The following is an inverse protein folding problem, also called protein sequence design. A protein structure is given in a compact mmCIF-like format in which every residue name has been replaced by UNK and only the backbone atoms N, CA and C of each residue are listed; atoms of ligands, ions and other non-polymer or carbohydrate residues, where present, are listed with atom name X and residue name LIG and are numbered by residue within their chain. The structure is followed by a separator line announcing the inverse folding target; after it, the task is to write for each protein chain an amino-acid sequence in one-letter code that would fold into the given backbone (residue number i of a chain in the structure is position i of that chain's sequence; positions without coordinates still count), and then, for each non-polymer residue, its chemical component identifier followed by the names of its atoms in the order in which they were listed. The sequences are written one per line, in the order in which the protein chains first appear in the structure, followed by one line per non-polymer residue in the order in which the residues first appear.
data_IF_082492536571
#
_entry.id   IF_082492536571
#
_cell.length_a   1.000
_cell.length_b   1.000
_cell.length_c   1.000
_cell.angle_alpha   90.00
_cell.angle_beta   90.00
_cell.angle_gamma   90.00
#
_symmetry.space_group_name_H-M   'P 1'
#
loop_
_entity.id
_entity.type
_entity.pdbx_description
1 polymer ?
#
# COMPACT_ATOMS: atom_id res chain seq x y z
N UNK A 1 -41.73 -43.12 18.65
CA UNK A 1 -40.78 -42.05 19.70
C UNK A 1 -39.82 -41.61 18.57
N UNK A 2 -38.66 -42.24 17.93
CA UNK A 2 -38.20 -41.57 16.79
C UNK A 2 -38.84 -40.59 15.29
N UNK A 3 -39.95 -40.87 15.40
CA UNK A 3 -40.34 -40.28 13.51
C UNK A 3 -40.25 -38.62 14.06
N UNK A 4 -41.05 -38.51 15.47
CA UNK A 4 -41.01 -36.63 16.05
C UNK A 4 -39.70 -36.37 15.77
N UNK A 5 -39.18 -36.86 16.40
CA UNK A 5 -37.49 -36.32 16.17
C UNK A 5 -36.72 -36.23 15.25
N UNK A 6 -37.28 -37.20 13.83
CA UNK A 6 -36.67 -36.68 12.73
C UNK A 6 -37.19 -35.34 12.13
N UNK A 7 -38.68 -35.36 12.13
CA UNK A 7 -39.06 -34.28 11.77
C UNK A 7 -38.51 -32.73 13.07
N UNK A 8 -38.70 -32.98 13.72
CA UNK A 8 -37.27 -31.99 14.63
C UNK A 8 -36.42 -31.12 13.86
N UNK A 9 -35.80 -32.53 13.58
CA UNK A 9 -34.48 -31.93 12.85
C UNK A 9 -34.47 -31.07 11.59
N UNK A 10 -35.32 -32.07 10.89
CA UNK A 10 -35.91 -31.49 9.32
C UNK A 10 -36.27 -30.14 9.47
N UNK A 11 -37.33 -29.43 10.43
CA UNK A 11 -37.53 -28.32 10.43
C UNK A 11 -36.14 -27.04 10.83
N UNK A 12 -35.52 -27.68 12.26
CA UNK A 12 -34.49 -26.55 12.42
C UNK A 12 -33.80 -26.89 11.18
N UNK A 13 -33.69 -27.75 10.07
CA UNK A 13 -32.23 -27.75 9.03
C UNK A 13 -33.21 -26.39 7.79
N UNK A 14 -34.45 -26.93 7.78
CA UNK A 14 -35.10 -25.81 6.35
C UNK A 14 -35.18 -24.63 7.33
N UNK A 15 -35.47 -24.35 8.49
CA UNK A 15 -35.34 -22.79 9.09
C UNK A 15 -34.01 -22.31 9.33
N UNK A 16 -32.40 -23.20 9.07
CA UNK A 16 -31.44 -22.60 8.70
C UNK A 16 -31.11 -22.22 7.75
N UNK A 17 -31.58 -23.02 6.29
CA UNK A 17 -31.18 -22.80 5.17
C UNK A 17 -32.14 -21.67 4.47
N UNK A 18 -33.41 -21.52 4.99
CA UNK A 18 -34.13 -20.50 4.86
C UNK A 18 -33.22 -18.67 5.33
N UNK A 19 -32.97 -18.64 6.29
CA UNK A 19 -32.41 -18.18 7.31
C UNK A 19 -30.96 -17.33 6.49
N UNK A 20 -30.43 -18.50 6.49
CA UNK A 20 -29.03 -17.84 5.43
C UNK A 20 -29.36 -17.60 3.94
N UNK A 21 -30.20 -18.43 3.65
CA UNK A 21 -30.78 -17.06 1.76
C UNK A 21 -31.39 -16.57 2.25
N UNK A 22 -31.85 -15.68 3.18
CA UNK A 22 -32.46 -14.83 3.54
C UNK A 22 -31.19 -13.57 3.31
N UNK A 23 -29.94 -13.85 4.49
CA UNK A 23 -29.11 -12.97 4.68
C UNK A 23 -28.07 -12.82 3.32
N UNK A 24 -28.26 -13.56 2.90
CA UNK A 24 -26.86 -13.80 1.63
C UNK A 24 -27.95 -12.86 0.38
N UNK A 25 -29.33 -12.86 0.06
CA UNK A 25 -30.20 -12.03 -0.88
C UNK A 25 -29.93 -10.99 -0.36
N UNK A 26 -29.96 -10.41 1.34
CA UNK A 26 -29.74 -8.83 1.62
C UNK A 26 -27.96 -8.60 1.25
N UNK A 27 -27.23 -9.65 1.16
CA UNK A 27 -26.15 -9.26 1.03
C UNK A 27 -25.72 -9.15 -0.78
N UNK A 28 -26.28 -9.27 -1.00
CA UNK A 28 -26.63 -9.83 -2.69
C UNK A 28 -27.34 -8.10 -3.44
N UNK A 29 -27.60 -7.36 -2.88
CA UNK A 29 -28.02 -5.99 -3.17
C UNK A 29 -27.24 -5.06 -2.64
N UNK A 30 -26.47 -5.07 -1.60
CA UNK A 30 -25.44 -4.36 -1.52
C UNK A 30 -24.41 -4.41 -3.09
N UNK A 31 -24.57 -3.00 -3.72
CA UNK A 31 -24.05 -3.40 -5.18
C UNK A 31 -22.46 -2.79 -4.79
N UNK A 32 -21.74 -3.82 -5.14
CA UNK A 32 -20.17 -3.19 -5.47
C UNK A 32 -19.92 -2.07 -5.23
N UNK A 33 -18.37 -1.79 -4.02
CA UNK A 33 -18.03 -0.61 -3.79
C UNK A 33 -17.56 0.27 -5.21
N UNK A 34 -18.27 1.40 -5.62
CA UNK A 34 -18.47 2.34 -6.87
C UNK A 34 -16.97 2.55 -6.29
N UNK A 35 -15.84 2.04 -6.81
CA UNK A 35 -14.46 2.87 -7.23
C UNK A 35 -14.74 4.09 -8.25
N UNK A 36 -15.24 5.82 -6.88
CA UNK A 36 -15.20 6.79 -7.90
C UNK A 36 -13.97 7.35 -9.22
N UNK A 37 -14.05 7.19 -10.26
CA UNK A 37 -12.93 7.38 -10.91
C UNK A 37 -13.36 8.80 -10.98
N UNK A 38 -11.97 9.66 -10.45
CA UNK A 38 -12.43 11.25 -10.86
C UNK A 38 -12.58 11.59 -11.77
N UNK A 39 -13.80 11.78 -12.39
CA UNK A 39 -13.90 13.15 -13.46
C UNK A 39 -13.90 14.12 -13.16
N UNK A 40 -13.10 15.17 -13.95
CA UNK A 40 -12.61 16.42 -13.62
C UNK A 40 -14.25 17.07 -13.82
N UNK A 41 -15.32 17.40 -13.03
CA UNK A 41 -16.86 17.66 -12.95
C UNK A 41 -16.31 19.51 -13.09
N UNK A 42 -16.05 20.62 -13.78
CA UNK A 42 -16.45 22.17 -13.47
C UNK A 42 -17.43 22.49 -12.61
N UNK A 43 -17.07 23.18 -11.54
CA UNK A 43 -18.20 23.87 -10.64
C UNK A 43 -18.98 24.44 -10.68
N UNK A 44 -20.08 23.91 -10.34
CA UNK A 44 -21.16 24.51 -9.90
C UNK A 44 -21.98 23.39 -9.25
N UNK A 45 -21.94 23.24 -8.20
CA UNK A 45 -22.66 22.40 -7.18
C UNK A 45 -23.15 23.50 -5.90
N UNK A 46 -24.34 23.65 -6.38
CA UNK A 46 -25.63 24.41 -5.89
C UNK A 46 -25.47 23.79 -4.07
N UNK A 47 -24.85 24.02 -3.64
CA UNK A 47 -25.39 22.92 -2.08
C UNK A 47 -26.35 24.18 -1.14
N UNK A 48 -27.39 23.93 -1.54
CA UNK A 48 -28.34 24.48 0.01
C UNK A 48 -27.95 24.01 0.97
N UNK A 49 -27.20 24.72 1.94
CA UNK A 49 -26.99 24.34 3.24
C UNK A 49 -27.97 24.37 4.14
N UNK A 50 -28.50 23.40 5.03
CA UNK A 50 -29.19 23.96 6.06
C UNK A 50 -28.66 24.32 7.20
N UNK A 51 -28.39 24.87 8.05
CA UNK A 51 -27.85 25.53 9.52
C UNK A 51 -27.96 24.36 10.32
N UNK A 52 -27.21 23.38 10.84
CA UNK A 52 -27.41 22.26 11.30
C UNK A 52 -26.64 22.78 13.31
N UNK A 53 -26.54 23.44 13.41
CA UNK A 53 -25.65 24.07 15.15
C UNK A 53 -24.56 22.93 15.17
N UNK A 54 -23.59 22.56 14.37
CA UNK A 54 -22.76 21.40 14.08
C UNK A 54 -21.62 21.54 14.73
N UNK A 55 -21.17 21.00 15.19
CA UNK A 55 -19.31 21.61 14.98
C UNK A 55 -18.38 21.15 14.17
N UNK A 56 -18.44 21.18 13.19
CA UNK A 56 -18.62 20.86 11.74
C UNK A 56 -18.75 22.27 11.33
N UNK A 57 -19.65 22.65 11.26
CA UNK A 57 -20.32 24.50 10.76
C UNK A 57 -19.41 25.35 11.16
N UNK A 58 -19.04 25.09 12.59
CA UNK A 58 -18.02 25.62 13.52
C UNK A 58 -16.93 25.96 12.82
N UNK A 59 -16.53 24.59 12.31
CA UNK A 59 -14.80 25.01 11.91
C UNK A 59 -15.03 25.54 9.97
N UNK A 60 -16.37 24.88 9.59
CA UNK A 60 -16.34 25.94 8.17
C UNK A 60 -16.91 27.80 8.16
N UNK A 61 -17.20 27.78 9.90
CA UNK A 61 -17.31 29.55 9.77
C UNK A 61 -16.09 30.21 9.87
N UNK A 62 -14.81 29.22 10.65
CA UNK A 62 -13.81 30.06 10.39
C UNK A 62 -13.03 31.09 9.24
N UNK A 63 -13.36 32.59 9.57
CA UNK A 63 -12.76 33.33 8.83
C UNK A 63 -11.38 32.65 8.26
N UNK A 64 -11.41 32.94 6.97
CA UNK A 64 -10.12 32.76 6.29
C UNK A 64 -8.89 33.35 6.93
N UNK A 65 -7.67 32.99 7.81
CA UNK A 65 -6.88 33.57 7.75
C UNK A 65 -5.52 33.47 7.13
N UNK A 66 -5.81 34.40 6.60
CA UNK A 66 -4.25 34.73 5.08
C UNK A 66 -2.76 34.59 6.17
N UNK A 67 -3.05 34.69 8.06
CA UNK A 67 -1.44 34.08 8.48
C UNK A 67 -0.87 32.80 7.26
N UNK A 68 -0.33 33.00 6.82
CA UNK A 68 0.80 31.97 5.82
C UNK A 68 1.29 31.66 7.44
N UNK A 69 1.48 30.60 7.51
CA UNK A 69 2.26 29.62 8.69
C UNK A 69 3.96 30.46 7.80
N UNK A 70 4.70 29.95 8.93
CA UNK A 70 6.11 30.40 8.73
C UNK A 70 6.64 28.93 8.18
N UNK A 71 6.55 28.27 6.61
CA UNK A 71 6.83 27.46 6.02
C UNK A 71 8.55 27.90 5.93
N UNK A 72 9.17 27.37 7.31
CA UNK A 72 10.85 27.18 7.09
C UNK A 72 11.53 27.05 5.88
N UNK A 73 11.41 28.09 4.86
CA UNK A 73 12.42 27.98 3.98
C UNK A 73 12.87 27.21 3.47
N UNK A 74 12.96 25.98 3.10
CA UNK A 74 14.26 24.95 2.98
C UNK A 74 14.91 25.19 1.63
N UNK A 75 16.47 26.23 2.27
CA UNK A 75 17.05 26.38 1.57
C UNK A 75 18.46 25.06 1.41
N UNK A 76 18.27 24.75 0.05
CA UNK A 76 19.27 23.64 -0.26
C UNK A 76 20.60 24.24 -0.61
N UNK A 77 21.65 24.50 0.02
CA UNK A 77 23.14 24.82 -0.07
C UNK A 77 23.89 23.69 -0.54
N UNK A 78 23.96 23.61 -2.46
CA UNK A 78 24.70 23.28 -3.04
C UNK A 78 26.08 23.50 -2.87
N UNK A 79 26.91 23.09 -2.36
CA UNK A 79 28.40 22.92 -1.55
C UNK A 79 29.27 21.84 -2.81
N UNK A 80 29.89 22.16 -3.41
CA UNK A 80 30.76 21.25 -4.46
C UNK A 80 31.96 20.69 -3.68
N UNK A 81 32.36 21.06 -2.03
CA UNK A 81 33.20 20.52 -1.44
C UNK A 81 32.31 19.65 -0.26
N UNK A 82 30.91 19.56 -0.82
CA UNK A 82 30.56 18.60 0.28
C UNK A 82 31.10 16.91 -0.08
N UNK A 83 31.87 16.19 0.79
CA UNK A 83 32.37 15.56 1.36
C UNK A 83 31.61 14.26 0.87
N UNK A 84 31.27 14.13 -0.05
CA UNK A 84 30.29 12.94 -0.88
C UNK A 84 31.06 11.78 0.05
N UNK A 85 31.26 11.14 0.81
CA UNK A 85 31.53 10.24 1.29
C UNK A 85 32.10 8.87 0.78
N UNK A 86 33.38 8.68 0.11
CA UNK A 86 34.03 7.75 -0.59
C UNK A 86 32.86 6.96 -1.71
N UNK A 87 33.06 7.48 -2.94
CA UNK A 87 31.96 6.06 -3.83
C UNK A 87 31.79 4.59 -3.36
N UNK A 88 30.64 4.92 -2.85
CA UNK A 88 30.22 3.35 -1.98
C UNK A 88 29.98 2.63 -3.47
N UNK A 89 30.50 1.50 -3.33
CA UNK A 89 30.19 0.22 -4.20
C UNK A 89 29.05 -0.13 -4.26
N UNK A 90 28.29 0.18 -5.10
CA UNK A 90 26.60 -0.52 -5.04
C UNK A 90 26.56 -1.64 -5.74
N UNK A 91 25.88 -2.85 -5.76
CA UNK A 91 25.42 -4.31 -6.57
C UNK A 91 23.92 -3.86 -6.64
N UNK A 92 23.75 -4.02 -8.54
CA UNK A 92 22.51 -3.72 -8.99
C UNK A 92 22.03 -4.74 -9.04
N UNK A 93 20.85 -5.12 -8.62
CA UNK A 93 20.12 -6.37 -9.07
C UNK A 93 18.66 -6.09 -9.81
N UNK A 94 19.02 -6.56 -10.82
CA UNK A 94 17.76 -6.64 -12.00
C UNK A 94 16.89 -7.92 -11.84
N UNK A 95 15.49 -7.38 -11.70
CA UNK A 95 14.60 -8.28 -10.64
C UNK A 95 13.24 -8.10 -12.05
N UNK A 96 12.90 -9.14 -12.60
CA UNK A 96 11.42 -9.64 -13.77
C UNK A 96 10.01 -9.26 -13.10
N UNK A 97 9.84 -9.06 -11.80
CA UNK A 97 8.86 -9.38 -11.55
C UNK A 97 8.94 -8.01 -9.97
N UNK A 98 8.14 -6.83 -9.65
CA UNK A 98 8.45 -5.92 -8.82
C UNK A 98 6.94 -5.19 -8.39
N UNK A 99 6.00 -6.49 -7.68
CA UNK A 99 4.96 -6.23 -7.09
C UNK A 99 4.86 -5.66 -5.89
N UNK A 100 4.46 -5.54 -4.97
CA UNK A 100 3.79 -5.21 -3.76
C UNK A 100 4.80 -6.27 -2.81
N UNK A 101 4.08 -7.79 -3.14
CA UNK A 101 5.01 -8.95 -2.79
C UNK A 101 5.98 -8.76 -2.72
N UNK A 102 6.90 -8.45 -4.10
CA UNK A 102 8.37 -8.63 -4.48
C UNK A 102 9.06 -7.69 -3.40
N UNK A 103 8.44 -5.86 -3.51
CA UNK A 103 9.17 -5.19 -2.94
C UNK A 103 8.97 -5.36 -0.93
N UNK A 104 8.08 -6.00 -0.52
CA UNK A 104 7.70 -6.36 0.77
C UNK A 104 8.99 -7.26 1.27
N UNK A 105 9.29 -8.09 0.31
CA UNK A 105 9.89 -9.66 0.89
C UNK A 105 11.83 -8.77 0.54
N UNK A 106 11.54 -7.70 -0.29
CA UNK A 106 13.32 -7.48 -1.00
C UNK A 106 13.80 -6.32 0.16
N UNK A 107 12.91 -6.17 0.65
CA UNK A 107 13.00 -4.78 1.95
C UNK A 107 13.16 -5.62 3.02
N UNK A 108 12.37 -7.06 3.79
CA UNK A 108 12.40 -7.32 4.69
C UNK A 108 14.03 -8.50 4.46
N UNK A 109 14.32 -8.74 3.54
CA UNK A 109 15.48 -9.88 3.50
C UNK A 109 16.46 -8.51 3.43
N UNK A 110 16.74 -7.41 2.74
CA UNK A 110 18.03 -6.52 3.12
C UNK A 110 18.19 -5.81 4.41
N UNK A 111 16.94 -5.66 4.94
CA UNK A 111 16.99 -5.16 6.42
C UNK A 111 17.43 -6.12 7.14
N UNK A 112 17.05 -7.37 7.44
CA UNK A 112 18.09 -8.65 8.01
C UNK A 112 19.79 -8.65 7.62
N UNK A 113 20.17 -8.05 6.45
CA UNK A 113 21.62 -7.80 6.06
C UNK A 113 22.08 -7.00 6.90
N UNK A 114 21.31 -5.78 7.16
CA UNK A 114 21.13 -4.36 7.64
C UNK A 114 22.30 -4.04 6.32
N UNK A 115 21.60 -3.99 5.21
CA UNK A 115 21.82 -3.33 3.51
C UNK A 115 20.57 -2.21 3.22
N UNK A 116 21.33 -1.33 3.15
CA UNK A 116 20.33 -0.18 2.73
C UNK A 116 20.17 -0.10 1.06
N UNK A 117 19.14 -0.09 0.91
CA UNK A 117 18.08 -0.82 -0.22
C UNK A 117 17.82 0.56 -1.37
N UNK A 118 17.53 0.79 -2.24
CA UNK A 118 16.76 1.70 -3.39
C UNK A 118 16.06 1.19 -4.40
N UNK A 119 15.26 1.36 -4.68
CA UNK A 119 14.48 0.56 -5.49
C UNK A 119 13.93 1.53 -6.60
N UNK A 120 14.13 1.20 -8.26
CA UNK A 120 14.33 2.24 -9.25
C UNK A 120 13.37 1.14 -10.17
N UNK A 121 12.39 1.70 -9.98
CA UNK A 121 10.88 0.96 -11.35
C UNK A 121 11.13 1.50 -12.71
N UNK A 122 11.60 0.37 -13.74
CA UNK A 122 11.67 1.10 -15.09
C UNK A 122 11.27 -0.17 -15.84
N UNK A 123 10.08 0.52 -16.24
CA UNK A 123 9.35 -0.76 -16.78
C UNK A 123 8.32 -1.47 -16.37
N UNK A 124 8.59 -3.07 -16.68
CA UNK A 124 7.94 -4.01 -15.84
C UNK A 124 9.22 -4.52 -15.15
N UNK A 125 10.22 -4.34 -15.56
CA UNK A 125 12.11 -4.55 -14.55
C UNK A 125 11.81 -3.85 -13.48
N UNK A 126 12.41 -4.08 -12.50
CA UNK A 126 12.77 -3.10 -11.30
C UNK A 126 14.70 -3.71 -11.16
N UNK A 127 14.93 -2.25 -10.89
CA UNK A 127 16.48 -2.18 -10.75
C UNK A 127 16.43 -2.32 -9.18
N UNK A 128 17.37 -2.81 -8.24
CA UNK A 128 17.57 -2.68 -6.84
C UNK A 128 18.88 -2.11 -6.52
N UNK A 129 19.27 -1.15 -6.21
CA UNK A 129 21.01 -0.86 -5.95
C UNK A 129 20.45 -1.14 -4.29
N UNK A 130 21.84 -2.08 -4.17
CA UNK A 130 22.10 -2.38 -2.60
C UNK A 130 23.73 -1.32 -2.73
N UNK A 131 23.85 -0.75 -1.53
CA UNK A 131 24.71 -0.11 -1.06
C UNK A 131 25.12 -0.77 -0.17
N UNK A 132 26.48 -1.72 -0.72
CA UNK A 132 27.48 -2.17 0.02
C UNK A 132 28.57 -3.15 -0.44
N UNK A 133 29.54 -2.55 0.28
CA UNK A 133 30.99 -3.22 -0.34
C UNK A 133 31.13 -4.93 -0.30
N UNK A 134 30.26 -5.55 0.67
CA UNK A 134 30.03 -6.84 1.21
C UNK A 134 29.37 -7.90 0.09
N UNK A 135 30.22 -8.61 -1.15
CA UNK A 135 29.65 -9.16 -1.87
C UNK A 135 28.94 -10.52 -1.60
N UNK A 136 29.48 -11.06 -0.01
CA UNK A 136 29.17 -12.21 0.29
C UNK A 136 27.62 -11.63 0.77
N UNK A 137 27.07 -10.68 1.63
CA UNK A 137 25.98 -10.37 2.21
C UNK A 137 25.01 -9.99 0.55
N UNK A 138 25.42 -9.36 -0.50
CA UNK A 138 24.91 -9.12 -1.82
C UNK A 138 24.69 -11.06 -2.43
N UNK A 139 25.49 -12.44 -2.06
CA UNK A 139 25.24 -13.26 -2.55
C UNK A 139 24.31 -13.84 -1.63
N UNK A 140 24.14 -13.77 -0.32
CA UNK A 140 23.76 -14.45 0.77
C UNK A 140 21.68 -13.62 0.63
N UNK A 141 21.84 -12.12 0.13
CA UNK A 141 20.75 -12.01 0.17
C UNK A 141 20.09 -12.45 -1.46
N UNK A 142 20.39 -12.78 -2.70
CA UNK A 142 19.96 -13.17 -3.89
C UNK A 142 19.57 -14.93 -3.15
N UNK A 143 20.48 -15.05 -2.77
CA UNK A 143 20.01 -16.77 -2.40
C UNK A 143 18.95 -16.80 -1.63
N UNK A 144 18.75 -16.05 -0.49
CA UNK A 144 16.87 -16.13 0.11
C UNK A 144 16.18 -15.24 -0.59
N UNK A 145 16.43 -14.33 -1.45
CA UNK A 145 15.03 -13.73 -2.88
C UNK A 145 14.61 -15.21 -3.48
N UNK A 146 15.36 -16.03 -3.66
CA UNK A 146 14.87 -17.48 -3.93
C UNK A 146 14.06 -17.99 -3.67
N UNK A 147 14.06 -17.62 -2.14
CA UNK A 147 12.95 -18.70 -1.59
C UNK A 147 11.61 -18.16 -1.41
N UNK A 148 11.59 -17.25 -2.28
CA UNK A 148 10.51 -16.24 -2.33
C UNK A 148 9.98 -16.37 -3.44
N UNK A 149 10.64 -17.11 -4.47
CA UNK A 149 10.38 -17.10 -5.93
C UNK A 149 10.72 -15.75 -6.62
N UNK A 150 11.45 -14.85 -6.26
CA UNK A 150 12.12 -13.81 -6.61
C UNK A 150 13.76 -14.18 -7.35
N UNK A 151 13.70 -13.79 -9.14
CA UNK A 151 14.39 -14.30 -9.24
C UNK A 151 15.51 -12.69 -9.72
N UNK A 152 16.92 -12.93 -9.41
CA UNK A 152 17.28 -11.59 -9.65
C UNK A 152 18.75 -12.18 -10.09
N UNK A 153 19.02 -10.78 -11.03
CA UNK A 153 20.64 -11.22 -11.51
C UNK A 153 21.63 -10.12 -10.90
N UNK A 154 22.75 -10.40 -10.51
CA UNK A 154 24.14 -9.59 -9.58
C UNK A 154 24.31 -8.91 -11.41
N UNK A 155 24.34 -7.53 -11.10
CA UNK A 155 25.71 -6.54 -12.25
C UNK A 155 26.27 -5.93 -11.27
N UNK A 156 27.44 -5.89 -11.71
CA UNK A 156 28.61 -5.40 -10.74
C UNK A 156 28.76 -4.09 -11.71
N UNK A 157 28.79 -3.01 -11.32
CA UNK A 157 29.31 -1.63 -11.49
C UNK A 157 30.66 -1.49 -11.41
#
# INVERSE_FOLDING_TARGET
MRLNSLFIVFIILLLLVLSGGALLWKFSQVGSPHTTVVQNISNDLGYSYKEAGNWFEKIAAFTKNDSILPTNLMFIEINDNAKFDQPQKYFELVINRCDFYSVFCITRVANEFKVNLTIVKKGDDAIIYLNTDDKKAVQDIVSNLKKYNIHSKIKED
#
